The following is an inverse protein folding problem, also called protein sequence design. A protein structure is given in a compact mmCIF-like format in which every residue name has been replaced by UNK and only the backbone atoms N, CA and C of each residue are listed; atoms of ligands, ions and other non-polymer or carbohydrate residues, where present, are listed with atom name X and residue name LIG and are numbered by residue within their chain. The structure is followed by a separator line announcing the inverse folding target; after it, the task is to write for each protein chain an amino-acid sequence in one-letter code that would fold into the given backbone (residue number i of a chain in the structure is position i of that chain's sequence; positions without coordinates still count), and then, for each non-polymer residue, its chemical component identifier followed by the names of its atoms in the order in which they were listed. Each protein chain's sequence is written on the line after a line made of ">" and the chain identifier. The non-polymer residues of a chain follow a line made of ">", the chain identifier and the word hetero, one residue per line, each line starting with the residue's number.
data_IF_297839104096
#
_entry.id   IF_297839104096
#
_cell.length_a   1.000
_cell.length_b   1.000
_cell.length_c   1.000
_cell.angle_alpha   90.00
_cell.angle_beta   90.00
_cell.angle_gamma   90.00
#
_symmetry.space_group_name_H-M   'P 1'
#
loop_
_entity.id
_entity.type
_entity.pdbx_description
1 polymer ?
#
# COMPACT_ATOMS: atom_id res chain seq x y z
N UNK A 1 -6.29 0.49 14.67
CA UNK A 1 -4.91 -0.31 14.17
C UNK A 1 -5.15 -0.11 12.85
N UNK A 2 -4.13 0.49 12.39
CA UNK A 2 -3.83 1.33 10.63
C UNK A 2 -2.80 -0.44 10.24
N UNK A 3 -3.53 -0.89 9.10
CA UNK A 3 -2.83 -1.69 7.95
C UNK A 3 -2.55 -0.82 6.85
N UNK A 4 -1.51 -1.92 5.79
CA UNK A 4 -1.72 -1.00 4.66
C UNK A 4 -2.26 -2.94 3.95
N UNK A 5 -3.06 -2.72 3.17
CA UNK A 5 -3.65 -3.64 2.46
C UNK A 5 -3.49 -3.18 1.08
N UNK A 6 -2.47 -4.49 0.17
CA UNK A 6 -1.88 -4.53 -0.77
C UNK A 6 -2.82 -5.74 -1.51
N UNK A 7 -2.60 -5.26 -3.18
CA UNK A 7 -2.59 -5.83 -4.25
C UNK A 7 -1.65 -6.15 -5.17
N UNK A 8 -1.17 -7.45 -5.61
CA UNK A 8 -0.25 -7.64 -6.03
C UNK A 8 -0.03 -8.43 -7.01
N UNK A 9 0.35 -7.72 -7.91
CA UNK A 9 -0.24 -8.65 -9.27
C UNK A 9 1.22 -8.69 -10.68
N UNK A 10 1.12 -9.49 -11.83
CA UNK A 10 2.05 -9.05 -12.11
C UNK A 10 2.98 -8.00 -13.05
N UNK A 11 1.66 -7.05 -13.23
CA UNK A 11 1.78 -5.55 -14.07
C UNK A 11 1.62 -4.39 -12.68
N UNK A 12 1.19 -4.79 -11.68
CA UNK A 12 0.49 -3.86 -11.09
C UNK A 12 0.92 -4.08 -9.59
N UNK A 13 1.54 -3.57 -8.70
CA UNK A 13 1.57 -3.69 -7.03
C UNK A 13 0.79 -2.27 -6.63
N UNK A 14 -0.21 -2.20 -5.88
CA UNK A 14 -1.40 -1.79 -5.05
C UNK A 14 -1.49 -1.34 -3.74
N UNK A 15 -1.34 -0.66 -3.14
CA UNK A 15 -1.19 -0.16 -1.72
C UNK A 15 -2.36 0.77 -1.28
N UNK A 16 -2.90 0.87 -0.28
CA UNK A 16 -3.96 1.40 0.68
C UNK A 16 -4.13 1.12 1.76
N UNK A 17 -4.10 2.30 2.78
CA UNK A 17 -4.10 2.28 4.12
C UNK A 17 -5.64 2.02 4.48
N UNK A 18 -5.90 0.85 5.40
CA UNK A 18 -6.78 0.69 6.09
C UNK A 18 -6.95 0.95 7.75
N UNK A 19 -7.91 1.64 8.44
CA UNK A 19 -8.34 1.51 9.32
C UNK A 19 -9.35 -0.02 10.34
N UNK A 20 -8.30 -0.76 10.66
CA UNK A 20 -9.50 -1.46 11.40
C UNK A 20 -9.99 -1.13 12.88
N UNK A 21 -10.65 -1.62 13.51
CA UNK A 21 -11.43 -1.27 14.28
C UNK A 21 -12.27 -2.43 15.16
N UNK A 22 -12.24 -3.16 15.71
CA UNK A 22 -13.05 -4.60 16.62
C UNK A 22 -13.38 -5.16 15.83
N UNK A 23 -12.17 -5.62 15.03
CA UNK A 23 -11.62 -6.91 13.88
C UNK A 23 -12.49 -6.69 12.36
N UNK A 24 -12.60 -5.34 11.93
CA UNK A 24 -13.29 -4.90 11.08
C UNK A 24 -12.90 -3.75 10.33
N UNK A 25 -12.58 -3.55 9.35
CA UNK A 25 -12.18 -2.20 8.20
C UNK A 25 -13.24 -1.34 8.36
N UNK A 26 -12.98 -0.26 8.99
CA UNK A 26 -14.07 0.72 9.29
C UNK A 26 -14.04 2.28 8.26
N UNK A 27 -12.30 2.07 7.24
CA UNK A 27 -11.94 2.98 6.03
C UNK A 27 -11.04 1.98 5.55
N UNK A 28 -11.10 2.33 3.73
CA UNK A 28 -10.16 2.11 2.94
C UNK A 28 -9.71 3.52 1.69
N UNK A 29 -8.58 4.05 2.28
CA UNK A 29 -8.31 4.89 1.82
C UNK A 29 -7.90 4.15 0.52
N UNK A 30 -7.95 5.48 -0.87
CA UNK A 30 -7.78 5.56 -2.12
C UNK A 30 -6.37 4.58 -2.23
N UNK A 31 -6.03 3.73 -3.05
CA UNK A 31 -5.49 2.97 -3.76
C UNK A 31 -3.82 3.88 -4.66
N UNK A 32 -2.84 3.16 -4.13
CA UNK A 32 -1.66 3.71 -4.76
C UNK A 32 -1.29 2.80 -5.49
N UNK A 33 -1.54 3.08 -7.10
CA UNK A 33 -1.38 2.35 -8.25
C UNK A 33 0.23 2.25 -8.26
N UNK A 34 1.16 1.53 -8.58
CA UNK A 34 2.55 1.38 -8.86
C UNK A 34 2.92 0.37 -9.99
N UNK A 35 3.39 0.55 -11.22
CA UNK A 35 3.42 -0.52 -12.31
C UNK A 35 4.74 -1.39 -11.72
N UNK A 36 4.84 -2.54 -11.65
CA UNK A 36 5.85 -3.16 -11.84
C UNK A 36 6.90 -3.13 -12.23
N UNK A 37 6.90 -2.82 -14.03
CA UNK A 37 7.84 -2.65 -14.46
C UNK A 37 8.56 -1.01 -14.29
N UNK A 38 8.52 -0.51 -13.22
CA UNK A 38 9.12 1.00 -13.05
C UNK A 38 9.83 0.30 -11.42
N UNK A 39 9.55 -0.97 -10.88
CA UNK A 39 10.58 -0.96 -9.51
C UNK A 39 11.17 -2.04 -9.60
N UNK A 40 12.17 -1.85 -9.28
CA UNK A 40 13.15 -3.52 -9.50
C UNK A 40 12.47 -4.93 -8.28
N UNK A 41 11.44 -4.46 -7.26
CA UNK A 41 11.33 -5.48 -6.41
C UNK A 41 9.51 -4.67 -5.75
N UNK A 42 9.38 -5.63 -5.22
CA UNK A 42 8.23 -4.99 -4.65
C UNK A 42 8.43 -4.16 -3.12
N UNK A 43 9.81 -4.34 -2.36
CA UNK A 43 10.34 -3.26 -1.40
C UNK A 43 10.76 -2.42 -1.91
N UNK A 44 10.96 -1.73 -3.25
CA UNK A 44 10.90 -0.66 -3.77
C UNK A 44 9.51 -0.42 -4.04
N UNK A 45 8.85 -0.78 -4.86
CA UNK A 45 7.48 -0.57 -4.51
C UNK A 45 6.66 -0.22 -3.42
N UNK A 46 7.22 -0.84 -2.40
CA UNK A 46 6.89 -0.42 -0.77
C UNK A 46 7.36 0.80 -0.02
N UNK A 47 8.86 1.08 -0.70
CA UNK A 47 9.61 2.16 -0.34
C UNK A 47 8.68 3.48 -0.85
N UNK A 48 8.63 3.54 -1.72
CA UNK A 48 7.65 4.73 -2.70
C UNK A 48 6.64 4.51 -2.23
N UNK A 49 5.70 3.73 -2.00
CA UNK A 49 4.43 4.30 -1.11
C UNK A 49 4.72 4.47 -0.15
N UNK A 50 5.55 4.57 0.85
CA UNK A 50 5.90 5.10 2.32
C UNK A 50 6.18 6.77 2.08
N UNK A 51 7.01 6.93 0.69
CA UNK A 51 7.64 8.04 0.31
C UNK A 51 6.17 9.37 -0.27
N UNK A 52 4.92 8.38 -0.89
CA UNK A 52 3.73 9.29 -1.25
C UNK A 52 3.05 9.37 -0.39
N UNK A 53 3.17 9.06 0.59
CA UNK A 53 2.26 8.85 2.06
C UNK A 53 3.34 9.84 2.70
N UNK A 54 4.19 10.32 2.66
CA UNK A 54 5.20 11.16 3.31
C UNK A 54 5.22 11.01 5.06
N UNK A 55 5.11 9.85 5.61
CA UNK A 55 5.39 9.07 6.99
C UNK A 55 5.36 7.74 7.06
N UNK A 56 5.62 7.06 8.00
CA UNK A 56 6.29 5.96 8.14
C UNK A 56 5.38 5.00 7.75
N UNK A 57 5.41 3.99 7.55
CA UNK A 57 4.10 3.04 7.28
C UNK A 57 3.79 1.79 8.56
N UNK A 58 2.97 2.08 8.68
CA UNK A 58 2.43 0.77 10.08
C UNK A 58 2.65 -0.43 9.74
#
# INVERSE_FOLDING_TARGET
>A
MELVAADIGGNHARFALANVEKGRVTKLNEAVTLRTAEHASLPTAWEIFGERLGRALP
#
